data_IF_427104234591
#
_entry.id   IF_427104234591
#
_cell.length_a   1.000
_cell.length_b   1.000
_cell.length_c   1.000
_cell.angle_alpha   90.00
_cell.angle_beta   90.00
_cell.angle_gamma   90.00
#
_symmetry.space_group_name_H-M   'P 1'
#
loop_
_entity.id
_entity.type
_entity.pdbx_description
1 polymer ?
#
# COMPACT_ATOMS: atom_id res chain seq x y z
N UNK A 1 -3.31 -1.38 -21.09
CA UNK A 1 -3.79 -1.42 -19.96
C UNK A 1 -2.66 -2.50 -19.23
N UNK A 2 -2.16 -1.72 -18.11
CA UNK A 2 -1.10 -2.70 -17.73
C UNK A 2 -1.65 -3.21 -16.45
N UNK A 3 -0.86 -4.64 -16.54
CA UNK A 3 -1.57 -5.86 -16.50
C UNK A 3 -0.31 -6.41 -14.82
N UNK A 4 -0.91 -7.06 -13.92
CA UNK A 4 -0.02 -7.62 -13.17
C UNK A 4 0.72 -8.81 -13.70
N UNK A 5 2.18 -9.07 -13.92
CA UNK A 5 2.30 -10.47 -14.56
C UNK A 5 2.99 -11.47 -12.92
N UNK A 6 3.09 -10.58 -12.08
CA UNK A 6 3.50 -11.15 -10.99
C UNK A 6 3.05 -11.12 -9.59
N UNK A 7 2.68 -11.65 -8.28
CA UNK A 7 2.53 -11.48 -7.33
C UNK A 7 3.45 -11.78 -6.29
N UNK A 8 3.72 -11.42 -5.40
CA UNK A 8 4.75 -11.85 -4.35
C UNK A 8 5.31 -11.37 -3.59
N UNK A 9 4.19 -12.15 -2.74
CA UNK A 9 3.63 -11.65 -0.54
C UNK A 9 5.00 -12.27 -0.32
N UNK A 10 4.99 -11.60 0.95
CA UNK A 10 5.70 -11.58 2.34
C UNK A 10 5.44 -12.94 2.52
N UNK A 11 7.14 -13.88 2.51
CA UNK A 11 7.01 -15.33 2.96
C UNK A 11 6.74 -15.45 4.38
N UNK A 12 6.62 -14.49 5.36
CA UNK A 12 6.14 -15.03 6.60
C UNK A 12 5.43 -13.64 6.82
N UNK A 13 4.00 -13.46 5.94
CA UNK A 13 3.03 -13.64 6.17
C UNK A 13 2.09 -13.85 6.82
N UNK A 14 1.40 -13.59 7.89
CA UNK A 14 0.88 -14.05 9.05
C UNK A 14 -0.59 -13.32 9.07
N UNK A 15 -1.36 -14.36 9.11
CA UNK A 15 -3.21 -14.31 10.18
C UNK A 15 -3.15 -15.28 11.05
N UNK A 16 -3.60 -14.68 12.36
CA UNK A 16 -4.73 -13.31 12.39
C UNK A 16 -3.87 -11.78 12.68
N UNK A 17 -2.24 -12.22 12.98
CA UNK A 17 -1.69 -11.13 13.85
C UNK A 17 -1.59 -9.78 12.34
N UNK A 18 -1.48 -10.47 11.24
CA UNK A 18 -1.44 -9.34 9.95
C UNK A 18 0.21 -8.60 10.07
N UNK A 19 1.03 -9.58 10.32
CA UNK A 19 2.13 -9.59 10.35
C UNK A 19 3.03 -9.13 9.32
N UNK A 20 3.77 -9.15 8.56
CA UNK A 20 4.59 -8.74 7.40
C UNK A 20 3.54 -8.70 6.31
N UNK A 21 2.43 -7.58 6.51
CA UNK A 21 1.66 -7.56 5.53
C UNK A 21 2.20 -6.38 4.21
N UNK A 22 2.73 -6.73 3.39
CA UNK A 22 3.30 -6.49 2.53
C UNK A 22 3.71 -7.25 1.17
N UNK A 23 3.56 -6.71 0.08
CA UNK A 23 3.24 -7.58 -1.30
C UNK A 23 4.24 -6.75 -2.19
N UNK A 24 4.92 -7.40 -3.12
CA UNK A 24 5.19 -6.91 -4.60
C UNK A 24 4.79 -7.35 -5.64
N UNK A 25 4.27 -6.37 -6.53
CA UNK A 25 3.35 -6.42 -8.31
C UNK A 25 4.47 -6.48 -9.04
N UNK A 26 4.70 -6.91 -9.80
CA UNK A 26 5.21 -7.30 -10.89
C UNK A 26 4.39 -6.57 -11.88
N UNK A 27 4.74 -5.37 -13.24
CA UNK A 27 3.78 -5.32 -13.72
C UNK A 27 4.52 -5.85 -15.39
N UNK A 28 3.29 -6.79 -16.02
CA UNK A 28 3.61 -7.30 -17.53
C UNK A 28 4.54 -6.38 -18.95
N UNK A 29 4.58 -5.03 -18.52
CA UNK A 29 5.65 -3.94 -19.43
C UNK A 29 5.84 -2.74 -18.24
N UNK A 30 6.65 -2.39 -18.59
CA UNK A 30 7.62 -1.23 -18.43
C UNK A 30 6.56 0.37 -18.26
N UNK A 31 6.38 1.08 -17.28
CA UNK A 31 5.86 2.69 -17.52
C UNK A 31 6.86 3.53 -17.45
N UNK A 32 6.71 4.10 -18.38
CA UNK A 32 7.77 5.23 -19.02
C UNK A 32 6.97 6.59 -17.64
N UNK A 33 8.43 7.19 -17.17
CA UNK A 33 7.99 7.86 -15.42
C UNK A 33 7.43 9.62 -16.80
N UNK A 34 6.50 10.27 -15.52
CA UNK A 34 5.89 11.46 -16.19
C UNK A 34 5.86 12.20 -15.64
N UNK A 35 5.15 13.29 -15.71
CA UNK A 35 4.97 14.74 -14.63
C UNK A 35 3.18 14.11 -13.79
N UNK A 36 2.87 12.57 -13.93
CA UNK A 36 1.55 12.32 -13.36
C UNK A 36 2.20 10.87 -12.71
N UNK A 37 3.51 10.09 -13.18
CA UNK A 37 3.82 8.70 -12.92
C UNK A 37 5.27 8.98 -12.43
N UNK A 38 5.50 8.88 -11.52
CA UNK A 38 6.75 8.48 -10.87
C UNK A 38 7.28 7.54 -9.64
N UNK A 39 8.32 6.68 -9.93
CA UNK A 39 8.53 6.07 -8.59
C UNK A 39 8.62 6.99 -7.20
N UNK A 40 8.58 6.08 -5.51
CA UNK A 40 8.76 6.17 -4.67
C UNK A 40 10.10 5.96 -4.08
N UNK A 41 10.47 6.64 -3.41
CA UNK A 41 11.54 6.40 -2.22
C UNK A 41 11.44 5.63 -1.26
N UNK A 42 12.14 4.44 -1.14
CA UNK A 42 11.80 2.94 -0.37
C UNK A 42 12.67 3.66 0.96
N UNK A 43 12.07 4.13 2.53
CA UNK A 43 12.65 4.52 3.63
C UNK A 43 14.18 3.83 3.96
N UNK A 44 14.88 4.36 4.26
CA UNK A 44 16.24 3.70 4.89
C UNK A 44 16.14 3.54 6.26
N UNK A 45 15.41 4.19 6.87
CA UNK A 45 15.56 4.21 8.19
C UNK A 45 13.91 4.43 8.80
N UNK A 46 13.32 4.02 10.26
CA UNK A 46 12.32 3.60 11.03
C UNK A 46 11.67 4.77 11.21
N UNK A 47 10.44 5.49 10.91
CA UNK A 47 10.35 6.41 11.25
C UNK A 47 10.35 6.69 12.80
N UNK A 48 10.42 7.69 13.02
CA UNK A 48 10.04 8.19 15.02
C UNK A 48 8.77 8.68 15.21
N UNK A 49 8.49 8.45 16.37
CA UNK A 49 6.92 9.13 16.99
C UNK A 49 6.66 10.63 16.66
N UNK A 50 5.74 10.84 16.09
CA UNK A 50 5.87 12.14 15.65
C UNK A 50 6.33 12.94 14.60
N UNK A 51 6.88 11.85 13.72
CA UNK A 51 6.85 12.46 12.35
C UNK A 51 6.06 12.94 11.32
N UNK A 52 5.64 13.34 10.95
CA UNK A 52 4.54 13.94 9.46
C UNK A 52 4.99 12.96 8.41
N UNK A 53 3.62 12.82 8.22
CA UNK A 53 3.16 11.60 7.19
C UNK A 53 2.05 12.27 6.33
N UNK A 54 2.13 11.67 5.28
CA UNK A 54 1.18 12.20 4.23
C UNK A 54 0.75 10.89 3.46
N UNK A 55 -1.19 10.49 4.21
CA UNK A 55 -1.64 9.05 3.83
C UNK A 55 -2.78 9.48 2.26
N UNK A 56 -3.24 9.13 1.27
CA UNK A 56 -3.96 9.14 0.06
C UNK A 56 -4.69 7.93 -0.24
N UNK A 57 -5.70 7.90 -1.12
CA UNK A 57 -6.10 6.58 -1.29
C UNK A 57 -7.85 7.49 -1.61
N UNK A 58 -8.58 6.31 -2.32
CA UNK A 58 -10.18 6.47 -2.18
C UNK A 58 -11.05 5.56 -0.99
N UNK A 59 -10.11 5.62 -0.29
CA UNK A 59 -10.83 4.70 0.47
C UNK A 59 -12.56 5.49 1.45
N UNK A 60 -13.36 4.55 1.79
CA UNK A 60 -14.73 5.43 2.76
C UNK A 60 -13.96 5.93 3.82
N UNK A 61 -14.51 7.38 4.14
CA UNK A 61 -14.49 7.79 4.88
C UNK A 61 -15.17 7.58 6.36
N UNK A 62 -14.94 7.51 8.04
CA UNK A 62 -15.22 6.81 9.00
C UNK A 62 -16.66 7.52 8.96
N UNK A 63 -16.90 8.68 8.37
CA UNK A 63 -18.03 9.43 8.34
C UNK A 63 -19.04 9.06 7.52
N UNK A 64 -18.76 8.00 6.59
CA UNK A 64 -19.66 7.76 5.67
C UNK A 64 -20.20 6.05 6.00
N UNK A 65 -19.74 5.69 6.82
CA UNK A 65 -20.44 4.68 7.61
C UNK A 65 -21.63 4.57 8.13
N UNK A 66 -22.64 3.96 7.08
CA UNK A 66 -23.99 3.34 7.82
C UNK A 66 -23.51 2.37 8.57
N UNK A 67 -24.61 1.90 9.53
CA UNK A 67 -24.44 1.54 10.68
C UNK A 67 -23.73 0.59 10.94
N UNK A 68 -23.11 -0.09 10.74
CA UNK A 68 -21.96 -1.57 10.81
C UNK A 68 -20.81 -1.13 11.26
N UNK A 69 -20.28 -0.43 12.55
CA UNK A 69 -19.20 -1.01 13.45
C UNK A 69 -20.26 -1.13 14.56
N UNK A 70 -20.62 -1.89 14.59
CA UNK A 70 -20.99 -3.23 16.07
C UNK A 70 -20.33 -4.22 16.01
N UNK A 71 -19.29 -4.48 16.65
CA UNK A 71 -18.94 -5.80 16.76
C UNK A 71 -17.69 -5.13 18.13
#
# INVERSE_FOLDING_TARGET
MVEASLSVQHPEYNRPLLANDLMLIKLDESVSESDTIRSISIALQCPTAGTSCLVSGWGLLANECPPCCSA
#
